data_IF_804615877979
#
_entry.id   IF_804615877979
#
_cell.length_a   1.000
_cell.length_b   1.000
_cell.length_c   1.000
_cell.angle_alpha   90.00
_cell.angle_beta   90.00
_cell.angle_gamma   90.00
#
_symmetry.space_group_name_H-M   'P 1'
#
loop_
_entity.id
_entity.type
_entity.pdbx_description
1 polymer ?
#
# COMPACT_ATOMS: atom_id res chain seq x y z
N UNK A 1 -13.36 -6.37 20.77
CA UNK A 1 -12.60 -6.93 19.47
C UNK A 1 -11.60 -5.75 19.57
N UNK A 2 -10.70 -6.57 19.14
CA UNK A 2 -8.80 -5.77 19.26
C UNK A 2 -8.64 -4.74 17.93
N UNK A 3 -8.15 -3.83 17.79
CA UNK A 3 -7.80 -3.00 17.00
C UNK A 3 -6.86 -3.69 15.84
N UNK A 4 -6.88 -3.39 14.69
CA UNK A 4 -5.93 -3.87 13.34
C UNK A 4 -4.48 -3.65 13.89
N UNK A 5 -4.41 -2.28 14.18
CA UNK A 5 -2.79 -2.30 14.74
C UNK A 5 -2.42 -3.33 15.87
N UNK A 6 -3.34 -3.13 17.00
CA UNK A 6 -2.62 -4.57 18.07
C UNK A 6 -2.09 -5.49 17.51
N UNK A 7 -3.54 -5.81 16.77
CA UNK A 7 -3.49 -7.61 15.99
C UNK A 7 -2.23 -7.49 14.99
N UNK A 8 -1.64 -6.75 15.01
CA UNK A 8 -0.18 -6.57 13.61
C UNK A 8 1.15 -6.05 14.87
N UNK A 9 0.58 -6.31 16.13
CA UNK A 9 2.30 -6.01 17.06
C UNK A 9 2.40 -4.17 17.04
N UNK A 10 1.80 -3.38 16.04
CA UNK A 10 1.85 -1.86 15.94
C UNK A 10 1.55 -0.71 17.46
N UNK A 11 1.01 -1.57 18.31
CA UNK A 11 0.25 -0.90 19.35
C UNK A 11 0.75 -1.44 20.92
N UNK A 12 1.69 -1.25 21.65
CA UNK A 12 1.74 0.61 21.61
C UNK A 12 2.94 1.30 20.48
N UNK A 13 2.93 2.36 20.14
CA UNK A 13 4.03 3.09 19.29
C UNK A 13 5.69 2.28 20.28
N UNK A 14 6.16 1.78 19.52
CA UNK A 14 7.59 1.55 19.93
C UNK A 14 8.49 1.99 19.16
N UNK A 15 9.66 2.61 19.91
CA UNK A 15 10.83 3.74 18.94
C UNK A 15 12.08 2.42 17.98
N UNK A 16 11.11 1.10 17.75
CA UNK A 16 11.71 0.76 16.33
C UNK A 16 11.15 0.91 15.21
N UNK A 17 11.77 0.87 14.22
CA UNK A 17 11.00 0.29 12.74
C UNK A 17 10.88 -0.54 12.59
N UNK A 18 10.02 -0.81 11.70
CA UNK A 18 9.50 -2.44 11.43
C UNK A 18 9.43 -2.54 9.79
N UNK A 19 9.75 -3.71 9.55
CA UNK A 19 9.82 -3.70 8.31
C UNK A 19 9.08 -5.61 8.02
N UNK A 20 8.19 -5.99 8.05
CA UNK A 20 7.96 -7.14 7.72
C UNK A 20 6.29 -7.67 6.66
N UNK A 21 6.59 -8.93 6.35
CA UNK A 21 4.94 -9.44 5.39
C UNK A 21 4.55 -10.83 6.78
N UNK A 22 3.11 -11.04 6.84
CA UNK A 22 2.90 -12.23 7.51
C UNK A 22 1.41 -12.61 6.05
N UNK A 23 1.70 -14.05 6.41
CA UNK A 23 0.71 -15.14 5.35
C UNK A 23 -0.15 -15.64 6.39
N UNK A 24 -1.72 -15.76 6.83
CA UNK A 24 -2.22 -16.71 7.25
C UNK A 24 -3.37 -17.18 6.58
N UNK A 25 -3.33 -18.26 6.55
CA UNK A 25 -4.56 -19.25 6.23
C UNK A 25 -5.64 -18.70 7.11
N UNK A 26 -7.11 -18.42 6.45
CA UNK A 26 -8.01 -18.36 6.98
C UNK A 26 -8.95 -19.51 6.92
N UNK A 27 -10.24 -19.71 7.59
CA UNK A 27 -11.21 -20.55 8.06
C UNK A 27 -12.45 -20.94 6.33
N UNK A 28 -12.22 -20.36 6.04
CA UNK A 28 -13.16 -20.47 4.52
C UNK A 28 -11.85 -20.73 3.40
N UNK A 29 -10.70 -21.53 3.67
CA UNK A 29 -9.14 -21.77 2.86
C UNK A 29 -8.84 -20.87 2.36
N UNK A 30 -8.69 -19.47 2.23
CA UNK A 30 -7.77 -18.31 1.78
C UNK A 30 -7.15 -17.58 2.37
N UNK A 31 -6.04 -17.06 1.87
CA UNK A 31 -4.96 -16.46 2.70
C UNK A 31 -4.89 -15.39 3.00
N UNK A 32 -4.71 -14.72 4.16
CA UNK A 32 -5.00 -13.43 4.14
C UNK A 32 -3.13 -13.24 4.50
N UNK A 33 -2.35 -12.15 3.34
CA UNK A 33 -0.94 -11.54 3.54
C UNK A 33 -1.53 -10.27 4.39
N UNK A 34 -0.24 -10.12 4.82
CA UNK A 34 -0.21 -9.05 5.78
C UNK A 34 1.37 -7.51 4.72
N UNK A 35 1.66 -6.64 5.10
CA UNK A 35 1.75 -6.11 4.77
C UNK A 35 1.99 -4.61 5.64
N UNK A 36 3.64 -4.96 6.74
CA UNK A 36 3.65 -3.80 7.94
C UNK A 36 4.62 -3.37 7.46
N UNK A 37 5.00 -1.68 7.73
CA UNK A 37 5.91 -1.17 7.76
C UNK A 37 5.69 0.35 8.81
N UNK A 38 6.92 0.32 9.31
CA UNK A 38 6.92 1.69 10.47
C UNK A 38 7.98 2.35 10.39
N UNK A 39 7.99 3.23 9.79
CA UNK A 39 9.58 4.22 9.47
C UNK A 39 9.61 5.31 10.10
N UNK A 40 10.51 6.01 10.83
CA UNK A 40 10.57 7.09 11.16
C UNK A 40 11.21 8.02 10.05
N UNK A 41 10.37 9.03 10.25
CA UNK A 41 10.68 10.63 9.26
C UNK A 41 11.53 11.59 10.15
N UNK A 42 12.61 12.32 10.08
CA UNK A 42 12.89 13.43 10.96
C UNK A 42 12.04 14.48 10.22
N UNK A 43 11.07 14.79 10.06
CA UNK A 43 9.93 15.64 9.83
C UNK A 43 8.71 15.78 10.82
N UNK A 44 8.18 16.96 10.30
CA UNK A 44 6.78 16.83 11.27
C UNK A 44 5.55 15.96 10.39
N UNK A 45 4.65 15.93 11.18
CA UNK A 45 3.45 14.64 10.91
C UNK A 45 2.37 15.81 9.16
N UNK A 46 2.50 17.29 9.28
CA UNK A 46 2.37 17.11 8.36
C UNK A 46 3.04 17.13 6.81
N UNK A 47 4.31 17.46 6.98
CA UNK A 47 5.49 16.89 5.62
C UNK A 47 5.42 15.47 5.48
N UNK A 48 5.26 14.82 6.49
CA UNK A 48 5.29 13.46 5.81
C UNK A 48 3.91 12.93 4.97
N UNK A 49 3.02 13.14 6.02
CA UNK A 49 1.70 13.34 5.16
C UNK A 49 1.12 13.25 4.16
N UNK A 50 1.86 15.07 3.39
CA UNK A 50 1.48 15.13 2.13
C UNK A 50 1.54 14.33 0.83
N UNK A 51 2.94 13.99 1.07
CA UNK A 51 3.68 13.03 -0.39
C UNK A 51 2.70 12.15 -0.39
N UNK A 52 2.35 11.19 0.89
CA UNK A 52 1.68 9.98 0.88
C UNK A 52 0.21 10.24 0.15
N UNK A 53 -0.15 11.28 0.55
CA UNK A 53 -1.91 12.08 -0.25
C UNK A 53 -1.61 12.13 -1.63
N UNK A 54 -0.56 12.75 -1.78
CA UNK A 54 -0.15 12.97 -3.06
C UNK A 54 -0.04 11.99 -4.19
N UNK A 55 0.78 11.10 -3.55
CA UNK A 55 0.64 9.50 -4.51
C UNK A 55 -0.34 9.11 -4.66
N UNK A 56 -1.79 9.01 -3.91
CA UNK A 56 -2.84 8.71 -3.87
C UNK A 56 -3.78 9.51 -4.65
N UNK A 57 -3.74 10.81 -4.87
CA UNK A 57 -4.53 11.81 -5.56
C UNK A 57 -4.21 12.24 -6.97
N UNK A 58 -2.85 12.00 -6.84
CA UNK A 58 -2.39 11.31 -8.57
C UNK A 58 -1.74 11.01 -9.61
N UNK A 59 -1.78 9.52 -8.44
CA UNK A 59 -1.05 8.55 -8.99
C UNK A 59 0.28 8.55 -9.89
N UNK A 60 0.99 9.82 -8.79
CA UNK A 60 2.22 10.49 -9.88
C UNK A 60 3.80 9.38 -9.21
N UNK A 61 4.22 8.68 -10.49
CA UNK A 61 5.75 7.74 -10.33
C UNK A 61 4.89 6.31 -10.49
N UNK A 62 3.32 5.98 -10.34
CA UNK A 62 2.71 4.86 -10.93
C UNK A 62 3.30 4.42 -12.18
N UNK A 63 3.69 3.33 -12.60
CA UNK A 63 4.03 3.21 -14.36
C UNK A 63 2.77 1.74 -14.60
N UNK A 64 1.95 2.57 -15.28
CA UNK A 64 1.09 1.74 -16.36
C UNK A 64 1.06 0.98 -17.30
N UNK A 65 1.41 -0.69 -17.30
CA UNK A 65 1.61 -0.97 -18.09
C UNK A 65 0.86 -0.89 -19.33
N UNK A 66 1.19 -0.70 -21.02
CA UNK A 66 0.28 -0.89 -22.03
C UNK A 66 -1.11 -0.79 -22.20
N UNK A 67 -0.90 -2.62 -21.73
CA UNK A 67 -2.20 -3.33 -21.98
C UNK A 67 -3.65 -2.71 -20.20
N UNK A 68 -2.97 -1.98 -19.71
CA UNK A 68 -3.86 -2.03 -18.48
C UNK A 68 -4.35 -0.38 -18.57
N UNK A 69 -5.10 -0.30 -17.95
CA UNK A 69 -6.17 1.02 -17.72
C UNK A 69 -6.07 1.51 -16.23
N UNK A 70 -5.30 2.54 -16.21
CA UNK A 70 -5.99 3.18 -14.74
C UNK A 70 -6.55 4.93 -14.88
N UNK A 71 -7.72 4.94 -13.95
CA UNK A 71 -8.67 5.93 -13.45
C UNK A 71 -8.79 6.67 -12.66
N UNK A 72 -8.60 8.01 -12.35
CA UNK A 72 -8.53 8.13 -10.72
C UNK A 72 -9.77 9.52 -10.58
N UNK A 73 -10.97 9.14 -9.49
CA UNK A 73 -12.11 10.24 -9.53
C UNK A 73 -11.70 10.73 -8.06
N UNK A 74 -11.69 11.82 -8.23
CA UNK A 74 -12.26 12.77 -6.94
C UNK A 74 -13.68 12.93 -6.35
N UNK A 75 -13.85 12.21 -5.08
CA UNK A 75 -15.44 11.57 -4.50
C UNK A 75 -15.68 13.47 -4.27
N UNK A 76 -14.72 13.45 -2.84
CA UNK A 76 -14.71 14.90 -2.28
C UNK A 76 -13.14 15.46 -1.74
N UNK A 77 -12.80 16.28 -0.97
CA UNK A 77 -11.39 17.13 -0.62
C UNK A 77 -10.52 15.85 0.07
N UNK A 78 -11.55 14.67 0.82
CA UNK A 78 -10.68 13.37 1.24
C UNK A 78 -10.70 12.53 1.13
N UNK A 79 -11.41 12.14 -0.33
CA UNK A 79 -11.79 10.64 -0.59
C UNK A 79 -11.78 10.51 -2.23
N UNK A 80 -10.72 9.67 -2.67
CA UNK A 80 -10.67 9.01 -4.06
C UNK A 80 -10.57 7.91 -4.72
N UNK A 81 -11.17 7.94 -5.38
CA UNK A 81 -11.88 6.21 -6.41
C UNK A 81 -10.71 5.97 -7.28
N UNK A 82 -10.36 5.20 -7.46
CA UNK A 82 -9.30 4.40 -8.03
C UNK A 82 -9.77 2.82 -8.93
N UNK A 83 -9.43 3.27 -10.60
CA UNK A 83 -9.73 2.49 -11.05
C UNK A 83 -9.03 1.80 -11.55
N UNK A 84 -8.56 0.09 -12.01
CA UNK A 84 -7.84 -0.33 -12.33
C UNK A 84 -7.87 -1.62 -13.21
N UNK A 85 -7.66 -1.90 -14.35
CA UNK A 85 -7.98 -3.03 -15.18
C UNK A 85 -6.62 -3.78 -15.91
N UNK A 86 -6.82 -4.97 -16.02
CA UNK A 86 -5.61 -5.35 -17.02
C UNK A 86 -6.14 -6.76 -17.29
N UNK A 87 -5.03 -7.14 -18.25
CA UNK A 87 -5.51 -8.76 -18.43
C UNK A 87 -4.33 -9.49 -18.38
N UNK A 88 -4.57 -10.86 -17.78
CA UNK A 88 -3.00 -11.53 -17.93
C UNK A 88 -3.50 -12.95 -18.83
N UNK A 89 -2.16 -13.59 -19.03
CA UNK A 89 -2.51 -14.28 -19.93
C UNK A 89 -1.66 -15.67 -19.75
N UNK A 90 -2.25 -16.75 -19.12
CA UNK A 90 -1.96 -17.79 -18.43
C UNK A 90 -2.36 -18.88 -19.57
N UNK A 91 -1.57 -19.48 -19.89
CA UNK A 91 -1.60 -20.79 -20.66
C UNK A 91 -3.11 -20.94 -22.09
N UNK A 92 -2.86 -19.40 -22.51
CA UNK A 92 -3.79 -19.33 -23.44
C UNK A 92 -4.83 -18.75 -22.92
N UNK A 93 -5.24 -18.78 -21.69
CA UNK A 93 -6.64 -18.11 -21.12
C UNK A 93 -6.19 -16.35 -20.43
N UNK A 94 -6.63 -15.92 -21.59
CA UNK A 94 -7.30 -14.56 -20.99
C UNK A 94 -7.82 -13.87 -19.81
N UNK A 95 -7.46 -14.09 -18.98
CA UNK A 95 -7.94 -13.63 -17.28
C UNK A 95 -7.88 -12.09 -17.08
N UNK A 96 -9.47 -11.27 -16.96
CA UNK A 96 -9.38 -10.35 -16.50
C UNK A 96 -8.69 -9.84 -15.22
N UNK A 97 -8.70 -8.79 -14.79
CA UNK A 97 -7.80 -8.83 -13.39
C UNK A 97 -8.34 -7.12 -13.18
N UNK A 98 -9.26 -6.98 -11.75
CA UNK A 98 -9.72 -5.70 -11.59
C UNK A 98 -9.36 -5.35 -10.22
N UNK A 99 -8.59 -3.92 -9.62
CA UNK A 99 -8.51 -3.64 -8.64
C UNK A 99 -9.01 -2.13 -8.57
N UNK A 100 -9.89 -2.41 -7.96
CA UNK A 100 -11.20 -0.96 -7.99
C UNK A 100 -10.90 -0.86 -6.11
N UNK A 101 -10.52 0.69 -5.78
CA UNK A 101 -10.08 1.05 -5.09
C UNK A 101 -10.43 3.00 -3.85
N UNK A 102 -11.06 2.42 -3.05
CA UNK A 102 -11.96 3.87 -2.37
C UNK A 102 -10.80 4.23 -1.54
N UNK A 103 -10.25 5.59 -1.33
CA UNK A 103 -9.03 5.92 -0.45
C UNK A 103 -10.22 7.30 0.11
N UNK A 104 -9.97 7.00 1.74
CA UNK A 104 -10.00 8.50 2.36
C UNK A 104 -9.17 8.85 3.49
N UNK A 105 -8.82 10.18 3.17
CA UNK A 105 -8.02 10.85 4.66
C UNK A 105 -8.90 11.02 5.53
N UNK A 106 -8.20 11.54 6.92
CA UNK A 106 -8.62 11.85 8.20
C UNK A 106 -7.95 12.73 8.94
N UNK A 107 -8.10 14.10 8.65
CA UNK A 107 -7.35 15.16 9.77
C UNK A 107 -7.62 15.09 10.99
N UNK A 108 -7.16 14.28 12.10
CA UNK A 108 -7.46 14.33 13.52
C UNK A 108 -6.59 15.64 13.61
N UNK A 109 -6.55 15.87 15.07
CA UNK A 109 -5.92 16.67 15.97
C UNK A 109 -4.01 16.25 16.05
N UNK A 110 -4.08 14.98 16.63
CA UNK A 110 -2.43 14.27 16.89
C UNK A 110 -2.04 13.33 15.97
N UNK A 111 -2.91 13.15 14.49
CA UNK A 111 -2.52 12.23 13.00
C UNK A 111 -3.62 12.54 12.30
N UNK A 112 -2.72 12.10 11.55
CA UNK A 112 -3.24 12.05 10.10
C UNK A 112 -3.13 10.37 9.62
N UNK A 113 -4.67 10.08 9.69
CA UNK A 113 -4.77 8.84 8.74
C UNK A 113 -5.45 8.48 7.91
N UNK A 114 -4.48 7.47 7.30
CA UNK A 114 -5.37 7.39 5.64
C UNK A 114 -5.98 5.84 5.73
N UNK A 115 -7.29 5.58 4.66
CA UNK A 115 -7.93 4.37 4.83
C UNK A 115 -8.12 4.11 3.12
N UNK A 116 -7.95 2.79 3.23
CA UNK A 116 -8.01 1.78 1.51
C UNK A 116 -9.10 0.85 2.02
N UNK A 117 -9.90 0.78 1.12
CA UNK A 117 -10.35 -0.53 0.62
C UNK A 117 -11.10 -0.98 -0.80
N UNK A 118 -10.94 -2.14 -1.23
CA UNK A 118 -11.22 -2.34 -2.48
C UNK A 118 -12.74 -2.53 -2.25
N UNK A 119 -13.34 -1.94 -3.84
CA UNK A 119 -14.52 -1.89 -4.37
C UNK A 119 -14.96 -3.21 -5.22
N UNK A 120 -15.80 -4.14 -4.27
CA UNK A 120 -15.80 -5.11 -4.77
C UNK A 120 -16.87 -5.50 -5.78
N UNK A 121 -17.81 -4.66 -6.30
CA UNK A 121 -18.99 -4.11 -7.07
C UNK A 121 -19.13 -3.03 -7.52
N UNK A 122 -18.97 -2.42 -8.83
CA UNK A 122 -19.41 -1.20 -8.82
C UNK A 122 -20.63 -1.14 -9.93
N UNK A 123 -21.49 -0.56 -9.71
CA UNK A 123 -22.47 -0.09 -10.78
C UNK A 123 -22.41 0.42 -12.12
N UNK A 124 -21.12 1.06 -12.14
CA UNK A 124 -20.70 1.73 -13.53
C UNK A 124 -19.50 0.79 -14.27
N UNK A 125 -19.33 -0.36 -13.42
CA UNK A 125 -18.87 -1.15 -14.17
C UNK A 125 -19.22 -2.76 -14.68
N UNK A 126 -20.30 -3.27 -15.29
CA UNK A 126 -21.01 -3.86 -15.00
C UNK A 126 -20.47 -5.32 -15.75
N UNK A 127 -19.03 -5.61 -15.62
CA UNK A 127 -18.73 -6.44 -16.57
C UNK A 127 -17.59 -6.75 -14.95
N UNK A 128 -17.33 -6.31 -13.61
CA UNK A 128 -16.55 -6.60 -12.72
C UNK A 128 -17.08 -7.70 -12.41
N UNK A 129 -18.22 -8.62 -12.58
CA UNK A 129 -18.67 -10.07 -12.15
C UNK A 129 -17.74 -10.96 -12.51
N UNK A 130 -17.13 -10.39 -13.93
CA UNK A 130 -16.12 -11.29 -15.15
C UNK A 130 -14.66 -11.20 -14.67
N UNK A 131 -13.85 -12.03 -14.15
CA UNK A 131 -12.56 -12.19 -13.87
C UNK A 131 -12.31 -12.35 -12.15
N UNK A 132 -10.69 -12.14 -11.94
CA UNK A 132 -10.32 -11.61 -10.63
C UNK A 132 -10.41 -10.18 -10.35
N UNK A 133 -10.75 -10.35 -9.03
CA UNK A 133 -10.73 -9.32 -8.47
C UNK A 133 -9.49 -9.22 -6.74
N UNK A 134 -8.50 -7.91 -7.30
CA UNK A 134 -7.74 -7.70 -5.43
C UNK A 134 -8.84 -7.10 -4.71
N UNK A 135 -8.62 -8.50 -3.69
CA UNK A 135 -9.03 -7.95 -2.42
C UNK A 135 -8.43 -7.48 -1.53
N UNK A 136 -8.43 -6.17 -1.46
CA UNK A 136 -7.51 -5.76 -0.03
C UNK A 136 -7.96 -4.61 0.82
N UNK A 137 -7.20 -3.99 1.66
CA UNK A 137 -8.00 -2.81 2.85
C UNK A 137 -6.54 -2.90 3.64
N UNK A 138 -6.72 -1.49 4.16
CA UNK A 138 -5.66 -1.42 5.10
C UNK A 138 -5.61 0.36 5.66
N UNK A 139 -4.57 0.48 6.29
CA UNK A 139 -4.33 2.01 7.20
C UNK A 139 -3.08 2.71 6.72
N UNK A 140 -3.31 3.64 6.99
CA UNK A 140 -1.80 4.33 7.15
C UNK A 140 -1.83 5.07 8.05
N UNK A 141 -1.17 5.52 8.93
CA UNK A 141 -1.17 6.81 9.94
C UNK A 141 0.46 7.41 10.40
N UNK A 142 0.31 8.57 10.37
CA UNK A 142 1.30 9.39 10.70
C UNK A 142 1.25 9.79 11.77
N UNK A 143 2.20 9.82 12.80
CA UNK A 143 1.87 10.58 14.27
C UNK A 143 3.54 11.16 14.99
N UNK A 144 2.96 11.71 15.76
CA UNK A 144 4.42 12.72 16.00
C UNK A 144 4.99 11.40 16.97
N UNK A 145 6.46 11.67 17.14
CA UNK A 145 7.20 10.96 18.08
C UNK A 145 7.15 11.52 19.79
N UNK A 146 6.58 10.95 20.64
CA UNK A 146 6.17 11.14 22.01
C UNK A 146 7.24 12.42 22.70
N UNK A 147 8.64 12.54 22.42
CA UNK A 147 9.41 13.35 22.73
C UNK A 147 10.16 14.42 21.50
N UNK A 148 9.95 14.39 20.42
CA UNK A 148 10.08 14.47 19.37
C UNK A 148 9.04 15.35 18.22
N UNK A 149 8.47 15.87 18.47
CA UNK A 149 7.31 16.99 17.25
C UNK A 149 7.96 17.19 15.99
N UNK A 150 8.99 17.50 15.91
CA UNK A 150 9.97 17.52 14.84
C UNK A 150 10.44 15.95 14.16
N UNK A 151 10.03 14.61 14.48
CA UNK A 151 9.74 13.71 13.95
C UNK A 151 8.37 12.61 13.78
N UNK A 152 7.92 12.44 12.85
CA UNK A 152 7.29 11.35 12.64
C UNK A 152 7.32 10.06 12.61
N UNK A 153 6.33 8.72 13.00
CA UNK A 153 6.24 7.57 12.60
C UNK A 153 4.86 7.41 11.68
N UNK A 154 5.91 7.24 10.38
CA UNK A 154 4.39 6.55 9.42
C UNK A 154 4.47 5.17 9.33
N UNK A 155 3.40 4.21 9.95
CA UNK A 155 2.71 3.51 10.06
C UNK A 155 1.87 2.78 8.88
N UNK A 156 2.29 1.79 8.23
CA UNK A 156 1.29 1.36 7.06
C UNK A 156 1.10 -0.39 7.25
N UNK A 157 0.05 -0.55 6.96
CA UNK A 157 -0.99 -2.01 7.16
C UNK A 157 -1.98 -1.74 6.03
N UNK A 158 -1.23 -2.93 5.35
CA UNK A 158 -2.25 -3.51 4.45
C UNK A 158 -2.90 -4.83 4.63
N UNK A 159 -3.60 -5.43 4.49
CA UNK A 159 -3.95 -6.81 4.53
C UNK A 159 -4.61 -7.00 2.72
N UNK A 160 -4.02 -8.30 2.04
CA UNK A 160 -4.66 -8.67 1.03
C UNK A 160 -5.00 -10.03 1.12
N UNK A 161 -6.34 -10.03 0.66
CA UNK A 161 -6.68 -11.55 0.29
C UNK A 161 -6.20 -12.38 -1.00
N UNK A 162 -5.14 -12.92 -1.04
CA UNK A 162 -4.56 -13.64 -1.77
C UNK A 162 -5.26 -15.16 -2.58
N UNK A 163 -6.58 -14.88 -2.26
CA UNK A 163 -7.68 -16.37 -2.78
C UNK A 163 -7.33 -17.70 -2.25
N UNK A 164 -8.00 -18.51 -2.34
CA UNK A 164 -7.17 -19.79 -2.08
C UNK A 164 -6.17 -19.93 -2.43
N UNK A 165 -5.13 -20.84 -1.69
CA UNK A 165 -4.09 -21.34 -1.57
C UNK A 165 -3.81 -22.40 -0.94
N UNK A 166 -3.16 -23.64 -1.46
CA UNK A 166 -2.39 -24.72 -0.50
C UNK A 166 -2.04 -24.47 0.35
N UNK A 167 -1.05 -23.43 0.25
CA UNK A 167 -0.04 -23.23 1.69
C UNK A 167 0.15 -21.89 1.48
N UNK A 168 0.37 -21.57 2.75
CA UNK A 168 0.52 -19.71 2.86
C UNK A 168 2.13 -19.39 2.57
N UNK A 169 2.70 -20.66 2.75
CA UNK A 169 4.33 -20.96 2.23
C UNK A 169 4.55 -20.11 1.14
N UNK A 170 4.16 -20.38 0.23
CA UNK A 170 3.56 -20.43 -1.18
C UNK A 170 3.57 -18.59 -1.89
N UNK A 171 2.84 -17.54 -0.70
CA UNK A 171 2.65 -16.17 -0.57
C UNK A 171 3.65 -16.02 -0.17
N UNK A 172 4.04 -15.99 1.15
CA UNK A 172 5.71 -15.34 1.48
C UNK A 172 6.77 -15.53 0.61
N UNK A 173 6.75 -16.61 0.06
CA UNK A 173 7.82 -16.83 -0.75
C UNK A 173 7.76 -15.88 -2.00
N UNK A 174 6.57 -16.01 -2.69
CA UNK A 174 6.14 -14.95 -3.50
C UNK A 174 6.46 -13.25 -2.79
N UNK A 175 6.45 -13.02 -2.16
CA UNK A 175 6.35 -11.73 -1.23
C UNK A 175 7.44 -11.24 -1.04
N UNK A 176 8.67 -12.56 -0.35
CA UNK A 176 10.14 -12.19 -0.45
C UNK A 176 10.78 -12.16 -1.49
N UNK A 177 10.32 -12.67 -3.32
CA UNK A 177 10.65 -12.45 -4.36
C UNK A 177 10.66 -11.34 -4.97
N UNK A 178 9.49 -10.31 -4.73
CA UNK A 178 9.10 -9.09 -4.81
C UNK A 178 9.37 -7.88 -3.75
N UNK A 179 10.32 -8.31 -2.65
CA UNK A 179 11.38 -7.97 -1.49
C UNK A 179 9.94 -6.78 -0.99
N UNK A 180 8.81 -7.18 -0.85
CA UNK A 180 8.42 -6.55 -0.08
C UNK A 180 8.19 -5.88 1.69
N UNK A 181 7.69 -4.92 1.55
CA UNK A 181 8.09 -4.11 3.03
C UNK A 181 9.64 -4.60 3.47
N UNK A 182 10.67 -4.61 2.81
CA UNK A 182 12.10 -4.20 3.01
C UNK A 182 12.66 -2.78 3.53
N UNK A 183 13.50 -2.88 4.89
CA UNK A 183 14.33 -1.40 5.04
C UNK A 183 14.53 -0.57 3.57
N UNK A 184 14.85 -1.34 3.14
CA UNK A 184 15.31 -0.79 1.53
C UNK A 184 14.05 -0.49 0.17
N UNK A 185 13.96 0.76 -0.08
CA UNK A 185 12.97 0.80 -1.03
C UNK A 185 13.14 -0.26 -2.12
N UNK A 186 14.07 -0.45 -2.59
CA UNK A 186 14.23 -0.71 -3.68
C UNK A 186 14.15 -0.30 -5.30
N UNK A 187 13.75 -0.97 -6.22
CA UNK A 187 13.80 -0.09 -7.76
C UNK A 187 12.03 -1.01 -7.98
N UNK A 188 11.44 -0.44 -8.66
CA UNK A 188 10.18 -0.84 -8.96
C UNK A 188 10.47 -1.62 -10.83
N UNK A 189 11.70 -1.33 -11.89
CA UNK A 189 11.80 -1.45 -12.71
C UNK A 189 12.12 -2.94 -12.96
N UNK A 190 12.35 -3.33 -11.81
CA UNK A 190 13.18 -5.03 -11.25
C UNK A 190 11.68 -5.68 -11.67
N UNK A 191 10.51 -5.48 -11.09
CA UNK A 191 9.46 -6.92 -11.12
C UNK A 191 8.24 -6.95 -12.54
N UNK A 192 8.65 -5.73 -13.12
CA UNK A 192 7.94 -5.62 -14.83
C UNK A 192 7.67 -7.10 -15.60
N UNK A 193 9.13 -8.05 -15.46
CA UNK A 193 9.19 -9.25 -15.87
C UNK A 193 8.47 -10.34 -15.08
N UNK A 194 7.76 -10.25 -14.16
CA UNK A 194 7.38 -10.90 -13.31
C UNK A 194 5.74 -10.98 -13.31
N UNK A 195 5.03 -11.19 -14.50
CA UNK A 195 3.81 -10.64 -14.79
C UNK A 195 3.13 -11.80 -15.62
N UNK A 196 3.60 -12.95 -14.70
CA UNK A 196 3.15 -14.51 -15.54
C UNK A 196 1.21 -15.07 -15.23
N UNK A 197 0.96 -14.58 -13.98
CA UNK A 197 0.12 -14.78 -13.07
C UNK A 197 -0.91 -13.97 -12.92
N UNK A 198 -1.94 -13.55 -12.38
CA UNK A 198 -2.92 -13.28 -11.92
C UNK A 198 -1.84 -12.77 -10.64
N UNK A 199 -1.78 -13.61 -9.34
CA UNK A 199 -0.89 -13.11 -8.64
C UNK A 199 0.30 -12.37 -8.33
N UNK A 200 1.01 -12.90 -9.72
CA UNK A 200 2.24 -11.43 -9.78
C UNK A 200 1.74 -10.31 -10.40
N UNK A 201 0.53 -10.23 -11.26
CA UNK A 201 0.18 -9.03 -11.30
C UNK A 201 -0.11 -7.79 -10.37
N UNK A 202 -1.08 -8.98 -9.69
CA UNK A 202 -1.39 -8.13 -8.58
C UNK A 202 -0.08 -7.94 -7.17
N UNK A 203 0.79 -8.51 -7.14
CA UNK A 203 2.47 -8.32 -6.26
C UNK A 203 2.95 -6.97 -6.81
N UNK A 204 3.02 -7.04 -8.53
CA UNK A 204 3.59 -6.30 -8.99
C UNK A 204 3.17 -5.00 -8.85
N UNK A 205 1.98 -4.62 -8.69
CA UNK A 205 0.98 -3.27 -8.92
C UNK A 205 1.26 -2.76 -7.37
N UNK A 206 1.47 -3.76 -6.90
CA UNK A 206 1.22 -3.70 -4.87
C UNK A 206 3.04 -2.92 -4.85
N UNK A 207 3.79 -3.47 -5.29
CA UNK A 207 5.13 -3.40 -5.09
C UNK A 207 5.60 -1.95 -5.60
N UNK A 208 5.10 -1.61 -6.56
CA UNK A 208 4.80 -0.59 -7.40
C UNK A 208 4.55 0.92 -6.59
N UNK A 209 3.39 0.31 -6.51
CA UNK A 209 2.87 1.79 -5.05
C UNK A 209 3.54 1.30 -3.78
N UNK A 210 4.16 0.26 -3.02
CA UNK A 210 4.69 0.73 -1.74
C UNK A 210 6.05 1.44 -2.21
N UNK A 211 6.86 0.79 -3.61
CA UNK A 211 8.36 1.66 -3.81
C UNK A 211 7.76 3.34 -3.98
N UNK A 212 6.96 3.76 -4.76
CA UNK A 212 6.69 5.11 -5.23
C UNK A 212 6.19 5.70 -3.69
N UNK A 213 4.94 5.07 -3.16
CA UNK A 213 4.84 5.84 -1.72
C UNK A 213 6.09 6.42 -0.83
N UNK A 214 7.03 5.15 -0.12
CA UNK A 214 7.76 5.38 0.56
C UNK A 214 8.89 6.38 0.07
N UNK A 215 9.49 6.32 -1.78
CA UNK A 215 9.99 7.19 -1.93
C UNK A 215 9.28 8.49 -2.49
N UNK A 216 8.26 8.92 -2.50
CA UNK A 216 8.19 10.21 -2.03
C UNK A 216 7.95 10.94 -0.75
N UNK A 217 7.84 10.11 0.17
CA UNK A 217 7.88 10.59 2.09
C UNK A 217 9.49 10.91 1.79
N UNK A 218 10.65 9.97 1.09
CA UNK A 218 12.10 9.75 1.85
C UNK A 218 12.34 11.06 0.78
N UNK A 219 12.25 11.57 0.09
CA UNK A 219 12.83 12.25 -0.99
C UNK A 219 11.96 13.63 -0.48
N UNK A 220 10.52 14.17 0.11
CA UNK A 220 9.93 15.35 0.62
C UNK A 220 10.36 15.65 1.74
N UNK A 221 10.89 14.41 2.55
CA UNK A 221 11.35 14.63 3.85
C UNK A 221 13.34 15.44 4.35
N UNK A 222 13.68 14.64 2.89
CA UNK A 222 15.31 15.05 2.68
C UNK A 222 14.89 16.38 2.18
N UNK A 223 14.17 16.50 1.46
CA UNK A 223 13.88 18.40 0.82
C UNK A 223 13.77 19.60 1.96
N UNK A 224 12.84 18.84 2.69
CA UNK A 224 12.32 19.62 3.99
C UNK A 224 13.40 19.76 4.94
N UNK A 225 14.22 19.05 5.06
CA UNK A 225 15.54 18.65 6.16
C UNK A 225 16.64 19.60 5.77
N UNK A 226 16.61 19.85 4.02
CA UNK A 226 17.91 20.78 3.32
C UNK A 226 17.28 21.80 3.65
N UNK A 227 16.05 22.09 3.46
CA UNK A 227 15.09 23.83 3.66
C UNK A 227 15.18 24.31 5.02
N UNK A 228 14.66 23.35 6.02
CA UNK A 228 15.03 23.56 7.31
C UNK A 228 15.52 22.52 8.29
N UNK A 229 17.53 22.99 8.47
CA UNK A 229 17.75 21.67 9.00
C UNK A 229 17.88 21.77 10.38
N UNK A 230 17.90 20.34 10.92
CA UNK A 230 17.84 20.61 12.47
C UNK A 230 18.93 21.25 13.33
N UNK A 231 18.60 22.60 14.43
CA UNK A 231 19.50 23.22 15.07
C UNK A 231 19.92 21.60 15.88
N UNK A 232 21.29 21.78 15.32
CA UNK A 232 22.00 20.15 16.97
C UNK A 232 22.10 21.39 18.37
N UNK A 233 21.36 21.03 19.27
CA UNK A 233 21.36 21.29 20.45
C UNK A 233 22.64 20.80 21.45
#
# INVERSE_FOLDING_TARGET
QQSAFLNAGLYPQMNEEVYRTEAKPQPNGSVLAKFIVRTRYNIPIEEAAKPFWEVITTNQGIVVPEEATQTTECIDEDTYYHRYYTTTEEQLIKTPVHLNMIFKRYNEPTRRVFTWRTVIEDALVPHMSIGIKGVQYGWATVEPVQDDPESCDFTFLCHVNMGRANDASDILTKMNEFEFCRQEIGNAKKYQHLRQDVMEVLMERGRQWEIVFRQAIRDHALAYRKKFPRRLA
#
